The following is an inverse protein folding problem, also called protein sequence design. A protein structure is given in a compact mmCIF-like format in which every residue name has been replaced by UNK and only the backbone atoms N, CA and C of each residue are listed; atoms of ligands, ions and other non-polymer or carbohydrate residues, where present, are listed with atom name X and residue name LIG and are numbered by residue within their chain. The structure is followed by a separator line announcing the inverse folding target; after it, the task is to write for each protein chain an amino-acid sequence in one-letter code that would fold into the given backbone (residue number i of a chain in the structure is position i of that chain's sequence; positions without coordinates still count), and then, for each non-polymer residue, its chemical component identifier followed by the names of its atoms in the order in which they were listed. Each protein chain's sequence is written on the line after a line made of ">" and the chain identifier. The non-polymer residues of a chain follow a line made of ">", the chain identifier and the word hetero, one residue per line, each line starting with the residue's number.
data_IF_898879573106
#
_entry.id   IF_898879573106
#
_cell.length_a   1.000
_cell.length_b   1.000
_cell.length_c   1.000
_cell.angle_alpha   90.00
_cell.angle_beta   90.00
_cell.angle_gamma   90.00
#
_symmetry.space_group_name_H-M   'P 1'
#
loop_
_entity.id
_entity.type
_entity.pdbx_description
1 polymer ?
#
# COMPACT_ATOMS: atom_id res chain seq x y z
N UNK A 1 52.11 21.08 -20.02
CA UNK A 1 51.54 20.86 -18.97
C UNK A 1 50.50 21.41 -18.05
N UNK A 2 49.33 21.15 -19.01
CA UNK A 2 47.47 21.33 -17.89
C UNK A 2 46.91 20.59 -18.08
N UNK A 3 46.79 19.20 -17.53
CA UNK A 3 45.89 18.18 -17.29
C UNK A 3 45.71 18.11 -16.06
N UNK A 4 44.73 18.98 -14.97
CA UNK A 4 44.77 18.53 -13.88
C UNK A 4 43.19 18.56 -13.33
N UNK A 5 42.01 19.73 -14.05
CA UNK A 5 41.12 20.48 -13.35
C UNK A 5 39.95 20.01 -13.48
N UNK A 6 39.55 18.78 -14.50
CA UNK A 6 37.89 18.19 -15.16
C UNK A 6 37.49 17.76 -14.07
N UNK A 7 38.27 16.53 -12.76
CA UNK A 7 37.84 15.80 -11.87
C UNK A 7 36.96 16.19 -10.55
N UNK A 8 37.09 17.78 -10.27
CA UNK A 8 36.60 17.38 -8.58
C UNK A 8 35.41 18.21 -9.01
N UNK A 9 34.82 19.07 -10.23
CA UNK A 9 33.50 19.80 -9.85
C UNK A 9 32.15 18.26 -10.32
N UNK A 10 32.24 17.47 -11.26
CA UNK A 10 31.28 16.27 -11.43
C UNK A 10 30.98 15.90 -10.55
N UNK A 11 32.38 15.42 -9.44
CA UNK A 11 31.59 14.70 -7.80
C UNK A 11 31.09 15.10 -7.02
N UNK A 12 31.53 16.67 -6.83
CA UNK A 12 30.89 17.30 -5.58
C UNK A 12 29.87 17.71 -6.40
N UNK A 13 28.68 17.85 -7.17
CA UNK A 13 27.77 18.14 -8.00
C UNK A 13 27.03 16.85 -7.74
N UNK A 14 27.02 16.05 -7.65
CA UNK A 14 26.98 14.28 -7.53
C UNK A 14 26.78 13.80 -6.41
N UNK A 15 27.45 14.47 -5.76
CA UNK A 15 27.01 14.25 -3.73
C UNK A 15 26.08 15.16 -3.61
N UNK A 16 26.38 16.46 -3.82
CA UNK A 16 25.11 17.24 -3.55
C UNK A 16 23.70 17.30 -4.11
N UNK A 17 23.99 16.74 -5.18
CA UNK A 17 22.74 15.82 -5.86
C UNK A 17 22.15 14.68 -4.85
N UNK A 18 22.75 13.38 -4.62
CA UNK A 18 22.34 13.00 -3.74
C UNK A 18 22.15 13.05 -1.92
N UNK A 19 22.85 13.65 -1.48
CA UNK A 19 22.22 14.67 -0.34
C UNK A 19 21.01 14.96 -0.39
N UNK A 20 20.59 15.88 -1.66
CA UNK A 20 19.21 16.73 -1.53
C UNK A 20 17.96 15.39 -1.37
N UNK A 21 18.51 14.31 -2.44
CA UNK A 21 17.46 13.30 -2.46
C UNK A 21 17.14 13.05 -1.36
N UNK A 22 18.23 12.42 -0.50
CA UNK A 22 17.97 12.18 1.16
C UNK A 22 17.06 12.89 1.84
N UNK A 23 17.45 14.20 1.53
CA UNK A 23 16.87 15.45 2.52
C UNK A 23 15.37 15.38 2.31
N UNK A 24 15.18 14.81 0.91
CA UNK A 24 13.57 15.21 -0.19
C UNK A 24 12.45 13.97 1.22
N UNK A 25 13.55 12.69 0.71
CA UNK A 25 12.97 11.72 1.31
C UNK A 25 12.59 11.74 2.71
N UNK A 26 13.77 12.40 3.74
CA UNK A 26 13.47 12.36 5.28
C UNK A 26 12.11 13.15 5.50
N UNK A 27 12.29 14.67 4.84
CA UNK A 27 11.37 15.81 4.94
C UNK A 27 9.71 14.66 4.53
N UNK A 28 9.60 14.05 3.33
CA UNK A 28 8.75 13.54 3.19
C UNK A 28 7.58 12.28 4.44
N UNK A 29 8.77 11.75 4.57
CA UNK A 29 7.90 10.99 5.88
C UNK A 29 8.17 11.79 7.37
N UNK A 30 8.96 13.04 7.69
CA UNK A 30 8.63 13.89 8.73
C UNK A 30 7.43 14.96 8.31
N UNK A 31 7.35 15.16 7.33
CA UNK A 31 5.74 15.94 6.95
C UNK A 31 4.71 14.77 7.49
N UNK A 32 4.32 13.53 7.23
CA UNK A 32 3.59 12.66 7.22
C UNK A 32 3.54 12.28 8.54
N UNK A 33 4.71 11.86 9.54
CA UNK A 33 4.49 11.41 11.11
C UNK A 33 4.05 13.23 11.85
N UNK A 34 4.59 14.19 11.39
CA UNK A 34 4.16 15.49 11.70
C UNK A 34 2.51 15.34 11.60
N UNK A 35 2.07 15.61 10.14
CA UNK A 35 0.40 15.57 10.19
C UNK A 35 -0.19 14.95 10.83
N UNK A 36 0.48 12.87 10.96
CA UNK A 36 -0.60 12.13 11.76
C UNK A 36 -0.57 12.56 13.52
N UNK A 37 0.28 13.35 13.87
CA UNK A 37 0.89 13.43 15.06
C UNK A 37 -0.40 14.95 15.32
N UNK A 38 -0.19 15.68 14.62
CA UNK A 38 -1.37 16.65 14.50
C UNK A 38 -2.97 16.17 14.30
N UNK A 39 -3.32 15.04 13.80
CA UNK A 39 -4.73 14.60 13.57
C UNK A 39 -4.68 13.78 14.74
N UNK A 40 -3.82 13.04 15.76
CA UNK A 40 -3.37 12.17 17.01
C UNK A 40 -3.97 13.53 17.87
N UNK A 41 -3.74 14.22 18.45
CA UNK A 41 -3.56 15.31 18.90
C UNK A 41 -5.04 16.28 19.31
N UNK A 42 -5.63 16.65 17.95
CA UNK A 42 -6.48 17.59 17.72
C UNK A 42 -8.13 16.61 17.37
N UNK A 43 -8.00 15.10 17.02
CA UNK A 43 -8.92 14.45 16.60
C UNK A 43 -9.21 13.17 17.67
N UNK A 44 -8.08 12.41 17.74
CA UNK A 44 -7.91 11.20 19.11
C UNK A 44 -8.44 12.10 20.52
N UNK A 45 -8.97 10.56 21.06
CA UNK A 45 -9.25 10.49 22.46
C UNK A 45 -7.82 10.01 23.30
N UNK A 46 -6.92 9.01 22.37
CA UNK A 46 -5.87 8.81 23.18
C UNK A 46 -5.86 7.48 23.19
N UNK A 47 -7.45 6.24 22.53
CA UNK A 47 -7.80 5.13 22.02
C UNK A 47 -6.96 4.40 21.94
N UNK A 48 -6.46 3.50 21.95
CA UNK A 48 -5.63 2.43 20.95
C UNK A 48 -6.62 1.99 19.51
N UNK A 49 -7.57 2.19 19.54
CA UNK A 49 -8.32 2.03 18.25
C UNK A 49 -8.05 3.06 17.47
N UNK A 50 -7.42 4.19 17.90
CA UNK A 50 -6.49 5.03 16.67
C UNK A 50 -5.59 4.65 16.08
N UNK A 51 -5.23 3.47 16.40
CA UNK A 51 -3.96 2.93 15.10
C UNK A 51 -4.82 2.56 13.89
N UNK A 52 -5.99 2.18 13.99
CA UNK A 52 -6.63 1.84 12.64
C UNK A 52 -6.99 3.20 12.11
N UNK A 53 -7.17 4.00 12.17
CA UNK A 53 -6.87 5.46 11.55
C UNK A 53 -5.79 6.16 11.23
N UNK A 54 -4.63 6.00 12.30
CA UNK A 54 -3.37 5.65 11.65
C UNK A 54 -3.16 5.19 10.64
N UNK A 55 -3.51 3.81 10.60
CA UNK A 55 -2.92 2.83 9.18
C UNK A 55 -3.65 3.56 7.87
N UNK A 56 -5.05 3.76 8.01
CA UNK A 56 -6.10 4.68 7.22
C UNK A 56 -4.86 5.58 6.49
N UNK A 57 -4.45 6.22 7.68
CA UNK A 57 -3.65 7.81 7.13
C UNK A 57 -1.88 7.12 6.14
N UNK A 58 -1.77 6.19 6.73
CA UNK A 58 -0.18 5.32 5.87
C UNK A 58 -0.53 4.84 4.82
N UNK A 59 -1.88 4.60 4.55
CA UNK A 59 -1.84 3.96 2.86
C UNK A 59 -2.39 4.64 2.40
N UNK A 60 -3.00 6.01 2.76
CA UNK A 60 -3.56 7.56 2.03
C UNK A 60 -2.21 8.21 1.30
N UNK A 61 -1.56 8.47 2.74
CA UNK A 61 -0.42 8.57 2.16
C UNK A 61 1.15 8.21 1.09
N UNK A 62 0.44 6.72 1.33
CA UNK A 62 1.62 5.65 0.03
C UNK A 62 0.71 6.20 -1.31
N UNK A 63 -0.58 6.60 -1.48
CA UNK A 63 -1.36 6.91 -2.91
C UNK A 63 -1.01 8.62 -3.12
N UNK A 64 -1.04 8.98 -1.83
CA UNK A 64 -1.02 10.35 -2.13
C UNK A 64 0.83 10.77 -3.17
N UNK A 65 1.62 9.73 -2.13
CA UNK A 65 3.43 9.66 -2.84
C UNK A 65 3.35 9.37 -4.01
N UNK A 66 2.26 8.37 -4.37
CA UNK A 66 2.40 7.95 -5.79
C UNK A 66 1.86 8.21 -6.76
N UNK A 67 0.65 9.03 -6.62
CA UNK A 67 -0.41 10.12 -7.49
C UNK A 67 0.91 11.03 -7.60
N UNK A 68 1.81 12.05 -6.69
CA UNK A 68 2.46 13.03 -6.91
C UNK A 68 3.26 12.93 -7.56
N UNK A 69 3.96 11.65 -7.38
CA UNK A 69 4.99 10.81 -8.08
C UNK A 69 4.80 11.11 -9.58
N UNK A 70 4.11 10.39 -10.04
CA UNK A 70 3.47 10.00 -11.52
C UNK A 70 3.40 11.72 -12.24
N UNK A 71 2.46 12.87 -11.39
CA UNK A 71 2.57 14.03 -11.68
C UNK A 71 3.65 15.05 -11.89
N UNK A 72 4.86 14.56 -10.77
CA UNK A 72 5.79 15.43 -10.74
C UNK A 72 7.08 15.22 -12.15
N UNK A 73 7.15 13.70 -12.86
CA UNK A 73 7.94 12.61 -13.89
C UNK A 73 6.80 13.00 -14.87
N UNK A 74 5.51 13.06 -14.79
CA UNK A 74 5.14 12.50 -15.99
C UNK A 74 4.88 11.76 -16.58
N UNK A 75 5.46 9.97 -15.76
CA UNK A 75 4.88 8.79 -16.09
C UNK A 75 4.49 8.03 -15.17
N UNK A 76 4.23 6.95 -15.49
CA UNK A 76 3.95 5.81 -15.08
C UNK A 76 4.39 4.53 -14.93
N UNK A 77 5.99 4.57 -15.21
CA UNK A 77 6.95 3.39 -15.34
C UNK A 77 7.06 2.61 -13.89
N UNK A 78 7.32 1.84 -13.72
CA UNK A 78 7.43 0.75 -12.57
C UNK A 78 6.28 1.07 -11.69
N UNK A 79 5.14 1.23 -11.84
CA UNK A 79 3.36 0.90 -11.31
C UNK A 79 2.98 -0.27 -11.70
N UNK A 80 2.62 -1.10 -11.22
CA UNK A 80 1.78 -1.90 -11.20
C UNK A 80 -0.18 -1.40 -11.26
N UNK A 81 -0.85 -1.01 -12.55
CA UNK A 81 -2.09 -1.00 -13.10
C UNK A 81 -3.05 -2.21 -12.23
N UNK A 82 -2.84 -3.18 -12.14
CA UNK A 82 -3.46 -4.55 -11.36
C UNK A 82 -3.39 -4.31 -9.68
N UNK A 83 -2.69 -3.56 -9.45
CA UNK A 83 -2.80 -3.19 -7.81
C UNK A 83 -3.03 -2.22 -7.92
N UNK A 84 -3.45 -0.80 -8.10
CA UNK A 84 -4.06 0.01 -7.99
C UNK A 84 -5.70 0.12 -8.59
N UNK A 85 -5.73 -1.05 -9.34
CA UNK A 85 -7.51 -1.72 -9.11
C UNK A 85 -8.05 -2.44 -8.56
N UNK A 86 -7.07 -3.50 -7.43
CA UNK A 86 -7.12 -4.05 -6.33
C UNK A 86 -7.98 -2.99 -5.15
N UNK A 87 -6.62 -2.28 -4.70
CA UNK A 87 -6.91 -1.38 -4.16
C UNK A 87 -7.88 -0.27 -4.27
N UNK A 88 -8.53 0.18 -5.35
CA UNK A 88 -9.21 0.99 -5.38
C UNK A 88 -10.63 0.24 -5.21
N UNK A 89 -10.78 -0.98 -5.46
CA UNK A 89 -12.24 -2.10 -5.16
C UNK A 89 -11.91 -2.42 -3.74
N UNK A 90 -10.62 -2.35 -2.71
CA UNK A 90 -10.56 -2.32 -1.39
C UNK A 90 -11.40 -1.30 -0.57
N UNK A 91 -10.69 0.41 -0.73
CA UNK A 91 -11.13 1.34 -0.85
C UNK A 91 -12.68 1.42 -0.74
N UNK A 92 -13.72 1.20 -2.05
CA UNK A 92 -14.52 1.04 -2.44
C UNK A 92 -15.73 0.28 -1.15
N UNK A 93 -15.15 -0.99 -1.74
CA UNK A 93 -15.69 -2.45 -0.72
C UNK A 93 -15.75 -1.75 1.16
N UNK A 94 -14.74 -1.16 1.29
CA UNK A 94 -15.05 -0.54 2.84
C UNK A 94 -16.14 0.19 3.52
N UNK A 95 -15.80 1.15 2.43
CA UNK A 95 -16.63 2.43 2.39
C UNK A 95 -17.93 1.73 2.45
N UNK A 96 -18.44 1.02 1.43
CA UNK A 96 -19.70 0.27 1.54
C UNK A 96 -20.26 0.00 3.07
N UNK A 97 -19.35 -0.31 3.96
CA UNK A 97 -19.78 -0.83 5.05
C UNK A 97 -19.64 0.66 6.28
N UNK A 98 -18.65 0.71 6.14
CA UNK A 98 -18.60 1.87 7.26
C UNK A 98 -18.91 3.10 7.31
N UNK A 99 -19.51 3.46 6.13
CA UNK A 99 -20.20 4.66 5.83
C UNK A 99 -21.92 4.96 6.47
N UNK A 100 -21.98 3.58 6.39
CA UNK A 100 -23.35 2.89 6.21
C UNK A 100 -23.54 2.73 8.36
N UNK A 101 -22.32 2.24 8.86
CA UNK A 101 -22.67 1.28 10.21
C UNK A 101 -21.45 1.60 10.90
N UNK A 102 -21.17 1.46 12.40
CA UNK A 102 -20.25 1.86 13.25
C UNK A 102 -19.49 0.41 13.70
N UNK A 103 -19.85 -0.58 13.55
CA UNK A 103 -19.16 -1.81 14.05
C UNK A 103 -18.18 -2.16 13.52
N UNK A 104 -17.20 -1.43 12.18
CA UNK A 104 -16.20 -1.80 11.90
C UNK A 104 -15.58 -0.24 12.33
N UNK A 105 -15.59 1.10 12.47
CA UNK A 105 -15.18 1.75 13.19
C UNK A 105 -14.44 2.21 14.13
N UNK A 106 -13.08 2.35 14.22
CA UNK A 106 -12.40 3.00 15.78
C UNK A 106 -13.61 3.06 16.62
N UNK A 107 -13.14 2.86 17.64
CA UNK A 107 -13.87 3.64 18.62
C UNK A 107 -13.59 4.81 18.91
N UNK A 108 -12.20 5.07 18.84
CA UNK A 108 -11.69 6.78 19.48
C UNK A 108 -12.26 7.85 18.63
N UNK A 109 -12.50 8.97 18.85
CA UNK A 109 -13.25 10.22 18.24
C UNK A 109 -12.97 9.93 16.89
N UNK A 110 -11.62 9.67 16.39
CA UNK A 110 -10.93 10.10 14.91
C UNK A 110 -11.94 8.74 14.01
N UNK A 111 -12.39 7.96 14.46
CA UNK A 111 -13.40 7.16 13.88
C UNK A 111 -14.71 8.10 13.16
N UNK A 112 -15.51 9.14 13.62
CA UNK A 112 -16.67 9.65 13.31
C UNK A 112 -16.70 10.78 12.05
N UNK A 113 -15.23 10.78 11.69
CA UNK A 113 -14.98 11.75 10.56
C UNK A 113 -13.84 11.36 9.75
N UNK A 114 -13.03 11.75 11.03
CA UNK A 114 -11.56 11.68 10.35
C UNK A 114 -11.23 10.03 9.26
N UNK A 115 -11.26 9.18 10.25
CA UNK A 115 -11.67 7.84 9.07
C UNK A 115 -12.09 7.78 8.22
N UNK A 116 -13.42 8.27 8.70
CA UNK A 116 -14.28 8.56 6.69
C UNK A 116 -13.63 9.06 6.04
N UNK A 117 -13.03 10.72 6.45
CA UNK A 117 -12.61 11.05 5.18
C UNK A 117 -10.96 10.43 4.66
N UNK A 118 -10.29 9.71 5.66
CA UNK A 118 -9.06 9.35 5.35
C UNK A 118 -9.59 8.17 4.19
N UNK A 119 -9.98 7.30 4.26
CA UNK A 119 -10.63 6.13 3.21
C UNK A 119 -11.69 6.70 1.73
N UNK A 120 -12.55 7.62 2.00
CA UNK A 120 -12.67 8.51 0.86
C UNK A 120 -11.64 8.87 0.32
N UNK A 121 -10.14 9.85 1.01
CA UNK A 121 -9.49 10.33 0.16
C UNK A 121 -8.55 9.54 -0.35
N UNK A 122 -8.35 8.26 0.09
CA UNK A 122 -7.44 7.23 -0.39
C UNK A 122 -8.46 6.47 -1.46
N UNK A 123 -9.60 6.17 -1.34
CA UNK A 123 -10.37 5.51 -2.65
C UNK A 123 -9.57 6.97 -3.60
N UNK A 124 -10.07 8.03 -3.88
CA UNK A 124 -9.91 9.13 -4.82
C UNK A 124 -8.55 9.67 -5.18
N UNK A 125 -7.42 9.23 -4.31
CA UNK A 125 -6.29 8.98 -4.84
C UNK A 125 -6.11 8.02 -5.53
N UNK A 126 -6.71 6.65 -5.51
CA UNK A 126 -6.18 5.45 -5.74
C UNK A 126 -6.73 5.33 -7.21
N UNK A 127 -8.71 6.16 -7.36
CA UNK A 127 -8.90 6.05 -8.65
C UNK A 127 -7.58 6.68 -9.74
N UNK A 128 -7.49 8.31 -9.11
CA UNK A 128 -6.98 9.20 -10.13
C UNK A 128 -5.20 8.56 -10.49
N UNK A 129 -4.75 7.72 -9.55
CA UNK A 129 -3.77 6.91 -10.09
C UNK A 129 -4.51 5.98 -11.16
N UNK A 130 -4.90 5.31 -11.39
CA UNK A 130 -5.78 4.29 -12.25
C UNK A 130 -6.32 5.15 -13.36
N UNK A 131 -6.82 6.65 -13.30
CA UNK A 131 -7.54 6.96 -14.43
C UNK A 131 -5.89 7.98 -14.82
N UNK A 132 -5.00 8.21 -14.37
CA UNK A 132 -3.59 8.79 -15.21
C UNK A 132 -3.39 7.73 -16.07
N UNK A 133 -2.79 6.76 -15.06
CA UNK A 133 -2.00 5.76 -16.00
C UNK A 133 -2.75 4.78 -17.03
N UNK A 134 -4.62 5.14 -17.34
CA UNK A 134 -5.06 4.64 -18.36
C UNK A 134 -5.69 5.59 -19.62
N UNK A 135 -5.06 6.92 -19.07
CA UNK A 135 -5.42 7.97 -19.88
C UNK A 135 -4.30 8.63 -20.21
N UNK A 136 -3.38 9.96 -19.16
CA UNK A 136 -2.30 10.30 -19.57
C UNK A 136 -1.04 10.24 -19.63
N UNK A 137 -1.24 8.85 -19.05
CA UNK A 137 -0.08 8.18 -19.22
C UNK A 137 0.21 6.90 -19.49
N UNK A 138 -0.93 6.54 -20.27
CA UNK A 138 -0.83 5.25 -20.80
C UNK A 138 -0.05 4.53 -21.68
N UNK A 139 0.47 5.36 -22.43
CA UNK A 139 2.20 5.40 -22.97
C UNK A 139 3.38 4.79 -22.25
N UNK A 140 3.08 5.13 -21.18
CA UNK A 140 4.60 5.21 -20.15
C UNK A 140 4.30 3.67 -19.51
N UNK A 141 3.09 2.77 -19.03
CA UNK A 141 2.85 1.47 -18.43
C UNK A 141 3.40 0.83 -19.20
N UNK A 142 4.10 0.04 -18.37
CA UNK A 142 4.82 -1.15 -18.54
C UNK A 142 4.02 -2.35 -18.79
N UNK A 143 2.93 -2.54 -19.58
CA UNK A 143 1.85 -4.15 -19.41
C UNK A 143 3.10 -5.20 -19.83
N UNK A 144 4.12 -5.05 -20.32
CA UNK A 144 5.03 -6.26 -20.40
C UNK A 144 5.45 -7.13 -19.29
N UNK A 145 5.86 -6.17 -18.59
CA UNK A 145 6.15 -6.56 -16.91
C UNK A 145 5.35 -6.61 -16.00
N UNK A 146 3.99 -6.12 -15.85
CA UNK A 146 2.95 -6.12 -15.07
C UNK A 146 2.10 -7.41 -15.38
N UNK A 147 2.40 -8.10 -15.52
CA UNK A 147 2.31 -9.88 -16.18
C UNK A 147 1.71 -10.37 -15.01
N UNK A 148 1.50 -10.07 -14.12
CA UNK A 148 0.66 -10.83 -12.91
C UNK A 148 -0.66 -11.91 -13.67
N UNK A 149 -0.39 -13.23 -12.78
CA UNK A 149 -1.71 -13.13 -13.43
C UNK A 149 -1.64 -14.24 -14.92
N UNK A 150 -0.63 -13.68 -15.47
CA UNK A 150 -0.43 -14.51 -16.61
C UNK A 150 -0.24 -15.93 -16.95
N UNK A 151 -1.16 -17.17 -16.36
CA UNK A 151 -1.38 -18.42 -16.49
C UNK A 151 -2.21 -19.37 -17.73
N UNK A 152 -3.31 -18.84 -17.18
CA UNK A 152 -4.05 -20.01 -17.70
C UNK A 152 -5.55 -18.66 -18.20
N UNK A 153 -5.27 -17.56 -17.69
CA UNK A 153 -6.25 -16.71 -17.92
C UNK A 153 -5.14 -15.25 -19.23
N UNK A 154 -6.07 -14.23 -20.09
CA UNK A 154 -5.37 -13.50 -20.15
C UNK A 154 -4.62 -12.13 -19.22
N UNK A 155 -3.48 -11.90 -19.27
CA UNK A 155 -2.91 -11.10 -18.37
C UNK A 155 -4.05 -9.92 -18.06
N UNK A 156 -4.50 -9.41 -18.64
CA UNK A 156 -5.44 -8.17 -18.35
C UNK A 156 -6.74 -8.88 -16.88
N UNK A 157 -6.81 -9.76 -16.90
CA UNK A 157 -7.88 -11.01 -16.28
C UNK A 157 -6.93 -11.58 -14.84
N UNK A 158 -5.49 -11.16 -14.49
CA UNK A 158 -4.94 -11.61 -13.62
C UNK A 158 -5.18 -11.80 -12.38
N UNK A 159 -6.06 -10.44 -11.72
CA UNK A 159 -6.46 -10.18 -10.56
C UNK A 159 -7.08 -10.94 -10.31
N UNK A 160 -7.88 -11.27 -10.97
CA UNK A 160 -9.57 -12.77 -10.50
C UNK A 160 -8.70 -13.66 -9.89
N UNK A 161 -7.28 -14.02 -10.01
CA UNK A 161 -7.11 -15.02 -9.20
C UNK A 161 -6.67 -14.23 -7.56
N UNK A 162 -6.96 -13.36 -7.53
CA UNK A 162 -6.67 -12.20 -6.12
C UNK A 162 -8.36 -12.38 -6.05
N UNK A 163 -9.03 -11.49 -6.75
CA UNK A 163 -10.39 -11.03 -6.64
C UNK A 163 -11.10 -12.28 -6.45
N UNK A 164 -11.31 -13.32 -6.76
CA UNK A 164 -12.26 -14.28 -6.91
C UNK A 164 -12.10 -15.14 -5.52
N UNK A 165 -11.11 -15.63 -4.98
CA UNK A 165 -11.05 -15.80 -4.33
C UNK A 165 -11.22 -15.32 -2.75
N UNK A 166 -11.10 -14.05 -2.86
CA UNK A 166 -11.15 -13.39 -1.91
C UNK A 166 -12.44 -13.00 -1.35
N UNK A 167 -13.37 -12.56 -2.64
CA UNK A 167 -14.72 -12.56 -2.82
C UNK A 167 -15.35 -13.87 -1.71
N UNK A 168 -15.26 -15.04 -2.31
CA UNK A 168 -15.70 -15.91 -1.94
C UNK A 168 -15.71 -16.59 -0.83
N UNK A 169 -14.78 -16.54 0.02
CA UNK A 169 -14.05 -16.48 1.04
C UNK A 169 -14.59 -15.27 2.48
N UNK A 170 -14.60 -13.87 1.32
CA UNK A 170 -15.56 -12.71 2.76
C UNK A 170 -17.28 -13.44 2.61
N UNK A 171 -17.60 -14.10 1.42
CA UNK A 171 -19.34 -14.56 1.59
C UNK A 171 -19.05 -15.49 2.88
N UNK A 172 -18.52 -16.49 2.83
CA UNK A 172 -18.41 -17.66 3.52
C UNK A 172 -18.13 -17.37 5.11
N UNK A 173 -17.03 -16.12 4.96
CA UNK A 173 -16.05 -16.46 6.42
C UNK A 173 -16.41 -14.58 7.04
N UNK A 174 -17.39 -14.40 7.40
CA UNK A 174 -17.36 -12.91 7.40
C UNK A 174 -17.83 -12.56 8.70
N UNK A 175 -17.71 -11.65 9.82
CA UNK A 175 -18.25 -11.46 11.48
C UNK A 175 -19.92 -10.68 11.00
N UNK A 176 -20.49 -10.35 12.08
CA UNK A 176 -21.92 -10.12 11.56
C UNK A 176 -21.79 -8.71 12.62
N UNK A 177 -21.05 -7.75 12.65
CA UNK A 177 -20.89 -6.26 13.41
C UNK A 177 -21.90 -5.96 13.27
N UNK A 178 -22.50 -5.09 11.60
CA UNK A 178 -23.36 -4.94 11.26
C UNK A 178 -24.93 -5.00 11.19
N UNK A 179 -24.81 -6.68 11.50
CA UNK A 179 -26.56 -7.11 11.36
C UNK A 179 -26.68 -6.58 10.14
N UNK A 180 -25.90 -6.66 8.66
CA UNK A 180 -26.02 -6.30 7.18
C UNK A 180 -24.90 -7.31 6.92
N UNK A 181 -25.52 -8.28 5.90
CA UNK A 181 -24.92 -9.30 5.01
C UNK A 181 -23.86 -8.52 4.55
N UNK A 182 -24.50 -7.12 3.55
CA UNK A 182 -24.07 -6.58 2.32
C UNK A 182 -22.69 -6.05 3.10
N UNK A 183 -22.79 -5.42 4.28
CA UNK A 183 -22.18 -4.69 4.44
C UNK A 183 -20.77 -5.41 5.70
N UNK A 184 -21.07 -6.16 6.23
CA UNK A 184 -19.84 -7.15 6.92
C UNK A 184 -19.45 -8.05 5.79
N UNK A 185 -19.84 -8.27 4.76
CA UNK A 185 -19.06 -8.86 3.55
C UNK A 185 -18.33 -8.40 2.92
N UNK A 186 -18.81 -6.80 2.53
CA UNK A 186 -17.91 -5.87 1.41
C UNK A 186 -16.67 -5.52 2.88
N UNK A 187 -16.89 -5.27 4.21
CA UNK A 187 -15.80 -4.84 4.99
C UNK A 187 -14.78 -5.87 4.85
N UNK A 188 -15.30 -7.27 4.97
CA UNK A 188 -14.29 -8.66 5.18
C UNK A 188 -13.74 -8.76 3.92
N UNK A 189 -14.13 -8.40 2.34
CA UNK A 189 -13.84 -8.67 1.69
C UNK A 189 -12.37 -7.44 1.40
N UNK A 190 -13.02 -6.42 1.91
CA UNK A 190 -11.66 -5.36 1.99
C UNK A 190 -10.44 -5.97 2.22
N UNK A 191 -10.84 -6.48 3.60
CA UNK A 191 -9.53 -7.18 4.50
C UNK A 191 -8.75 -8.10 3.93
N UNK A 192 -9.62 -9.10 3.30
CA UNK A 192 -8.71 -10.16 2.66
C UNK A 192 -8.27 -9.59 1.12
N UNK A 193 -8.94 -8.97 0.82
CA UNK A 193 -8.20 -8.52 -1.10
C UNK A 193 -7.42 -7.48 -0.55
N UNK A 194 -7.21 -6.78 0.51
CA UNK A 194 -5.89 -5.58 0.86
C UNK A 194 -5.09 -6.33 1.33
N UNK A 195 -4.82 -7.77 1.77
CA UNK A 195 -3.62 -8.22 2.54
C UNK A 195 -3.13 -9.36 0.11
N UNK A 196 -4.34 -9.05 -0.39
CA UNK A 196 -3.27 -9.60 -1.52
C UNK A 196 -2.92 -8.06 -2.68
N UNK A 197 -3.54 -7.12 -2.43
CA UNK A 197 -3.61 -6.05 -3.98
C UNK A 197 -2.04 -5.45 -3.96
N UNK A 198 -1.20 -5.81 -2.97
CA UNK A 198 -0.10 -5.65 -3.08
C UNK A 198 1.02 -6.66 -4.27
N UNK A 199 0.52 -7.97 -4.19
CA UNK A 199 1.17 -9.00 -5.25
C UNK A 199 1.32 -8.48 -6.70
N UNK A 200 0.68 -8.06 -7.46
CA UNK A 200 0.77 -7.83 -8.75
C UNK A 200 2.17 -6.75 -8.56
N UNK A 201 2.01 -5.66 -7.86
CA UNK A 201 3.47 -4.69 -7.58
C UNK A 201 4.43 -5.22 -7.55
N UNK A 202 4.39 -6.03 -6.32
CA UNK A 202 6.09 -7.08 -5.94
C UNK A 202 6.24 -7.95 -7.21
N UNK A 203 5.37 -9.04 -7.94
CA UNK A 203 5.62 -9.32 -9.05
C UNK A 203 6.40 -8.54 -10.24
N UNK A 204 5.93 -7.61 -10.16
CA UNK A 204 6.48 -6.33 -11.60
C UNK A 204 7.52 -5.83 -11.22
N UNK A 205 8.30 -5.64 -10.22
CA UNK A 205 9.45 -5.47 -9.58
C UNK A 205 10.45 -6.40 -9.58
N UNK A 206 10.34 -8.18 -9.55
CA UNK A 206 10.92 -8.44 -9.70
C UNK A 206 11.20 -9.25 -11.56
N UNK A 207 10.11 -8.87 -12.01
CA UNK A 207 10.41 -8.70 -13.58
C UNK A 207 11.12 -7.58 -14.20
N UNK A 208 11.47 -6.32 -13.55
CA UNK A 208 11.60 -5.38 -14.04
C UNK A 208 13.69 -6.15 -14.07
N UNK A 209 13.98 -5.25 -15.44
CA UNK A 209 15.45 -6.19 -15.98
C UNK A 209 16.37 -5.70 -15.35
N UNK A 210 16.46 -4.47 -14.83
CA UNK A 210 17.47 -3.88 -13.85
C UNK A 210 17.14 -4.28 -12.25
N UNK A 211 15.97 -4.80 -11.84
CA UNK A 211 15.87 -4.04 -10.40
C UNK A 211 15.79 -3.29 -9.88
N UNK A 212 15.57 -2.28 -10.17
CA UNK A 212 16.25 -0.29 -10.07
C UNK A 212 14.48 0.17 -9.78
N UNK A 213 13.86 0.25 -8.58
CA UNK A 213 13.02 0.83 -8.33
C UNK A 213 12.88 2.45 -7.98
N UNK A 214 11.94 2.98 -8.72
CA UNK A 214 11.62 4.31 -8.34
C UNK A 214 11.67 4.58 -6.80
N UNK A 215 12.32 5.42 -6.35
CA UNK A 215 12.79 5.81 -4.86
C UNK A 215 11.03 5.92 -4.03
N UNK A 216 10.04 7.30 -4.57
CA UNK A 216 9.20 7.21 -3.96
C UNK A 216 8.21 6.06 -4.47
N UNK A 217 8.21 5.29 -5.32
CA UNK A 217 7.27 3.93 -5.49
C UNK A 217 7.60 2.63 -4.60
N UNK A 218 9.05 3.33 -4.08
CA UNK A 218 9.21 2.30 -2.81
C UNK A 218 9.24 2.51 -1.37
N UNK A 219 8.55 4.09 -1.43
CA UNK A 219 8.38 4.74 0.06
C UNK A 219 6.59 4.63 -0.06
N UNK A 220 5.55 4.54 -1.63
CA UNK A 220 4.55 4.36 -1.51
C UNK A 220 4.24 2.49 -1.16
N UNK A 221 4.82 1.91 -1.74
CA UNK A 221 4.94 0.60 -1.25
C UNK A 221 5.18 0.05 0.79
N UNK A 222 6.30 0.44 0.75
CA UNK A 222 6.68 0.67 2.10
C UNK A 222 5.13 0.87 2.55
N UNK A 223 4.38 2.17 3.04
CA UNK A 223 3.45 3.10 3.34
C UNK A 223 2.53 1.78 3.36
N UNK A 224 2.04 1.50 2.56
CA UNK A 224 0.87 0.43 2.04
C UNK A 224 1.31 -1.00 3.54
N UNK A 225 2.53 -1.64 3.14
CA UNK A 225 2.77 -2.66 3.80
C UNK A 225 3.00 -1.96 5.54
N UNK A 226 3.36 -0.41 5.53
CA UNK A 226 3.49 -0.46 7.18
C UNK A 226 2.40 -0.15 7.57
N UNK A 227 1.02 0.00 6.87
CA UNK A 227 -0.24 0.56 7.28
C UNK A 227 -0.84 -1.06 7.62
N UNK A 228 -0.63 -2.11 7.07
CA UNK A 228 -1.14 -3.01 7.21
C UNK A 228 -0.24 -3.98 8.60
N UNK A 229 0.71 -3.52 8.83
CA UNK A 229 1.60 -4.13 10.04
C UNK A 229 1.06 -3.72 11.19
N UNK A 230 0.65 -2.38 11.08
CA UNK A 230 -0.71 -1.42 12.26
C UNK A 230 -1.75 -2.17 12.20
N UNK A 231 -2.28 -2.38 11.09
CA UNK A 231 -3.40 -2.83 11.06
C UNK A 231 -3.57 -4.79 11.86
N UNK A 232 -2.57 -5.24 11.34
CA UNK A 232 -2.24 -6.64 11.89
C UNK A 232 -1.97 -6.16 13.24
N UNK A 233 -1.09 -5.56 14.46
CA UNK A 233 -1.37 -5.23 15.65
C UNK A 233 -2.64 -4.72 16.18
N UNK A 234 -3.38 -3.93 15.44
CA UNK A 234 -4.57 -3.76 16.17
C UNK A 234 -5.34 -5.11 16.36
N UNK A 235 -5.46 -5.73 15.37
CA UNK A 235 -6.42 -6.57 15.09
C UNK A 235 -5.77 -7.88 16.27
N UNK A 236 -4.31 -8.16 16.56
CA UNK A 236 -3.75 -8.68 17.79
C UNK A 236 -4.54 -8.69 19.05
N UNK A 237 -5.11 -7.52 19.16
CA UNK A 237 -5.28 -6.89 20.35
C UNK A 237 -7.03 -7.00 20.24
N UNK A 238 -7.66 -6.91 19.31
CA UNK A 238 -9.02 -6.59 18.88
C UNK A 238 -9.52 -8.05 18.38
N UNK A 239 -8.85 -9.25 17.76
CA UNK A 239 -9.63 -9.66 16.94
C UNK A 239 -10.82 -10.41 17.82
N UNK A 240 -10.98 -10.56 19.29
CA UNK A 240 -11.77 -11.07 20.05
C UNK A 240 -13.39 -10.48 19.72
N UNK A 241 -13.65 -10.05 19.35
CA UNK A 241 -14.74 -8.99 19.09
C UNK A 241 -14.82 -9.48 17.80
N UNK A 242 -14.54 -9.66 16.83
CA UNK A 242 -15.02 -9.83 15.20
C UNK A 242 -15.36 -11.86 15.67
N UNK A 243 -14.83 -12.19 16.65
CA UNK A 243 -15.24 -14.10 17.02
C UNK A 243 -16.28 -14.12 17.98
N UNK A 244 -16.47 -12.40 18.74
CA UNK A 244 -17.91 -12.91 19.57
C UNK A 244 -19.17 -12.37 18.67
N UNK A 245 -18.87 -11.34 17.52
CA UNK A 245 -19.83 -11.37 16.60
C UNK A 245 -19.82 -12.43 15.67
N UNK A 246 -19.43 -13.22 15.33
CA UNK A 246 -19.35 -14.17 14.36
C UNK A 246 -19.11 -15.93 14.88
N UNK A 247 -18.66 -16.05 13.72
CA UNK A 247 -18.13 -18.09 14.27
C UNK A 247 -16.91 -17.38 14.97
N UNK A 248 -16.38 -18.66 15.81
CA UNK A 248 -15.10 -18.43 16.71
C UNK A 248 -13.54 -17.95 15.62
N UNK A 249 -13.88 -19.05 14.72
CA UNK A 249 -12.82 -19.06 13.26
C UNK A 249 -12.61 -17.32 12.60
N UNK A 250 -13.84 -16.45 12.43
CA UNK A 250 -13.49 -15.28 11.66
C UNK A 250 -12.40 -14.32 12.38
N UNK A 251 -11.85 -14.13 13.52
CA UNK A 251 -11.13 -12.99 13.88
C UNK A 251 -10.14 -13.63 13.99
N UNK A 252 -9.48 -15.09 13.96
CA UNK A 252 -8.26 -15.98 13.55
C UNK A 252 -8.18 -15.81 11.96
N UNK A 253 -8.95 -15.83 11.15
CA UNK A 253 -8.66 -15.71 9.48
C UNK A 253 -8.21 -14.69 9.18
N UNK A 254 -8.79 -13.11 9.85
CA UNK A 254 -8.64 -11.78 9.89
C UNK A 254 -7.45 -11.30 10.15
N UNK A 255 -6.55 -12.42 11.71
CA UNK A 255 -5.59 -12.36 12.04
C UNK A 255 -4.42 -13.11 11.06
N UNK A 256 -4.52 -14.06 10.39
CA UNK A 256 -4.43 -15.08 9.51
C UNK A 256 -4.02 -14.34 7.99
N UNK A 257 -4.62 -13.87 7.66
CA UNK A 257 -4.78 -12.92 6.41
C UNK A 257 -3.02 -11.74 6.37
N UNK A 258 -3.38 -11.13 7.58
CA UNK A 258 -2.92 -9.63 7.60
C UNK A 258 -1.11 -10.68 8.12
N UNK A 259 -1.19 -11.74 8.74
CA UNK A 259 0.16 -12.44 8.85
C UNK A 259 0.86 -12.46 7.49
N UNK A 260 -0.59 -13.46 6.41
CA UNK A 260 -0.15 -13.64 5.55
C UNK A 260 0.67 -12.51 4.39
N UNK A 261 0.16 -11.14 4.78
CA UNK A 261 0.76 -9.99 4.17
C UNK A 261 1.70 -9.63 4.38
N UNK A 262 2.42 -9.76 5.88
CA UNK A 262 3.91 -9.22 6.23
C UNK A 262 4.69 -10.65 5.84
N UNK A 263 4.05 -11.97 5.71
CA UNK A 263 5.35 -12.59 5.02
C UNK A 263 5.26 -12.25 3.23
N UNK A 264 4.04 -11.71 2.82
CA UNK A 264 4.46 -11.50 1.00
C UNK A 264 5.71 -10.46 1.32
N UNK A 265 5.06 -9.11 1.83
CA UNK A 265 6.17 -8.61 2.21
C UNK A 265 7.32 -8.36 2.65
N UNK A 266 7.87 -9.65 3.02
CA UNK A 266 9.10 -9.53 4.10
C UNK A 266 10.50 -9.00 3.30
N UNK A 267 10.53 -9.85 2.49
CA UNK A 267 11.68 -9.42 1.07
C UNK A 267 11.75 -8.46 0.94
N UNK A 268 10.71 -7.60 0.32
CA UNK A 268 10.31 -6.05 -0.11
C UNK A 268 11.11 -5.34 1.38
N UNK A 269 10.31 -5.47 2.63
CA UNK A 269 10.83 -5.16 3.83
C UNK A 269 12.35 -4.73 4.11
N UNK A 270 12.92 -6.08 3.82
CA UNK A 270 14.62 -6.06 3.92
C UNK A 270 15.27 -5.56 3.24
N UNK A 271 14.59 -5.34 1.46
CA UNK A 271 15.53 -4.41 0.62
C UNK A 271 15.42 -3.13 1.02
N UNK A 272 14.02 -2.89 1.31
CA UNK A 272 13.67 -0.98 1.65
C UNK A 272 14.31 -0.83 2.45
N UNK A 273 15.03 -1.63 3.76
CA UNK A 273 15.58 -0.85 5.17
C UNK A 273 17.02 -1.18 4.47
N UNK A 274 17.74 -1.74 3.30
CA UNK A 274 19.43 -1.99 2.78
C UNK A 274 19.02 -0.30 2.10
N UNK A 275 17.98 -0.12 1.71
CA UNK A 275 18.38 1.09 0.40
C UNK A 275 18.29 2.20 1.09
N UNK A 276 17.32 2.58 2.60
CA UNK A 276 17.37 3.86 3.40
C UNK A 276 18.80 3.52 4.19
N UNK A 277 19.16 2.26 4.50
CA UNK A 277 20.07 2.77 5.54
C UNK A 277 21.29 2.95 4.53
N UNK A 278 21.79 2.23 3.31
CA UNK A 278 22.67 3.12 2.77
C UNK A 278 22.31 4.26 1.58
N UNK A 279 21.37 4.21 1.28
CA UNK A 279 20.97 5.70 0.55
C UNK A 279 20.90 5.50 -1.03
N UNK A 280 21.32 4.32 -1.34
CA UNK A 280 21.50 3.66 -2.67
C UNK A 280 19.48 3.25 -2.94
N UNK A 281 19.53 3.54 -4.50
CA UNK A 281 18.40 2.94 -4.93
C UNK A 281 17.87 1.14 -4.63
N UNK A 282 16.79 1.39 -4.32
CA UNK A 282 16.62 0.22 -4.20
C UNK A 282 16.36 -1.16 -4.77
N UNK A 283 17.24 -2.04 -5.27
CA UNK A 283 17.38 -3.21 -5.99
C UNK A 283 16.62 -4.43 -5.26
N UNK A 284 15.90 -5.58 -6.16
CA UNK A 284 15.14 -6.47 -5.51
C UNK A 284 16.29 -7.48 -6.72
N UNK A 285 16.49 -8.80 -6.14
CA UNK A 285 17.18 -9.96 -6.45
C UNK A 285 16.62 -10.24 -7.70
N UNK A 286 16.72 -10.18 -9.13
CA UNK A 286 16.27 -10.47 -10.06
C UNK A 286 16.86 -11.91 -10.26
N UNK A 287 15.93 -13.03 -10.86
CA UNK A 287 15.97 -14.39 -10.80
C UNK A 287 17.23 -14.69 -11.78
N UNK A 288 17.65 -13.41 -13.11
CA UNK A 288 18.24 -13.92 -13.54
C UNK A 288 20.15 -13.32 -13.23
N UNK A 289 20.40 -13.43 -11.81
CA UNK A 289 21.53 -13.22 -11.54
C UNK A 289 22.33 -14.70 -10.72
N UNK A 290 21.02 -15.13 -10.50
CA UNK A 290 21.70 -16.89 -9.98
C UNK A 290 21.62 -17.83 -11.22
N UNK A 291 21.67 -17.57 -12.52
CA UNK A 291 21.90 -18.04 -14.04
C UNK A 291 23.28 -17.82 -14.68
N UNK A 292 24.26 -17.06 -14.35
CA UNK A 292 25.56 -17.07 -14.57
C UNK A 292 26.59 -17.58 -14.02
#
# INVERSE_FOLDING_TARGET
>A
MDAGLGGRGGSSNMVMGAVRKQHMNIALWFGFFTASFVVFYLFSDGDFSFLMTFASFTRGFGFAVLLGLMLAKKHARGVSMKSLQLYAVVFASRLVSVLQHEGYLPYDRSGDFVYHGAEIASLALAVGCVVLMSTKFKSTYQQDVDSFGALHVPTEWGTLYIFVPCLLLAIVMHPNLNKNFLSDTAWTFSMYLESMAIVPQLFMFQKQAKGIVEVLVTHSTFALGLARVLDMVFWMFSYKELTHAGSNSVGMFVLFSQFVHVLIMGDFFYYYAISVKTGNMMQLPSQLSGMV
#
